data_IF_187395907295
#
_entry.id   IF_187395907295
#
_cell.length_a   1.000
_cell.length_b   1.000
_cell.length_c   1.000
_cell.angle_alpha   90.00
_cell.angle_beta   90.00
_cell.angle_gamma   90.00
#
_symmetry.space_group_name_H-M   'P 1'
#
loop_
_entity.id
_entity.type
_entity.pdbx_description
1 polymer ?
#
# COMPACT_ATOMS: atom_id res chain seq x y z
N UNK A 1 30.15 -11.10 23.18
CA UNK A 1 28.82 -11.00 23.61
C UNK A 1 27.87 -9.82 23.10
N UNK A 2 28.48 -8.84 22.59
CA UNK A 2 27.26 -7.49 22.43
C UNK A 2 27.28 -7.51 20.63
N UNK A 3 28.26 -8.00 19.98
CA UNK A 3 27.81 -7.62 18.11
C UNK A 3 26.74 -8.67 17.32
N UNK A 4 26.30 -9.81 17.99
CA UNK A 4 25.14 -10.90 17.83
C UNK A 4 24.28 -10.86 18.21
N UNK A 5 23.81 -9.89 19.67
CA UNK A 5 22.53 -9.73 20.27
C UNK A 5 22.23 -8.41 19.36
N UNK A 6 23.04 -7.43 19.14
CA UNK A 6 22.65 -6.42 18.34
C UNK A 6 22.05 -6.56 17.36
N UNK A 7 22.95 -6.96 16.35
CA UNK A 7 22.45 -8.22 14.91
C UNK A 7 21.00 -8.25 14.85
N UNK A 8 20.37 -9.51 16.24
CA UNK A 8 19.42 -10.01 16.32
C UNK A 8 18.49 -9.17 16.62
N UNK A 9 18.49 -8.20 17.62
CA UNK A 9 17.56 -7.33 18.04
C UNK A 9 17.17 -6.54 17.12
N UNK A 10 18.20 -5.62 16.04
CA UNK A 10 18.01 -4.90 14.85
C UNK A 10 17.11 -5.97 13.99
N UNK A 11 17.28 -6.96 13.56
CA UNK A 11 16.43 -7.94 12.69
C UNK A 11 15.40 -8.25 13.79
N UNK A 12 14.95 -8.41 14.95
CA UNK A 12 13.61 -8.52 15.19
C UNK A 12 13.27 -7.36 15.27
N UNK A 13 13.67 -6.13 15.24
CA UNK A 13 12.80 -4.94 15.56
C UNK A 13 12.37 -4.58 13.75
N UNK A 14 12.94 -4.79 12.87
CA UNK A 14 12.25 -4.82 11.52
C UNK A 14 11.34 -5.62 11.58
N UNK A 15 11.26 -7.38 11.93
CA UNK A 15 10.25 -7.96 12.05
C UNK A 15 9.39 -7.58 12.51
N UNK A 16 9.28 -7.01 13.68
CA UNK A 16 8.27 -6.43 14.56
C UNK A 16 7.18 -5.23 13.98
N UNK A 17 8.15 -4.64 13.11
CA UNK A 17 7.38 -3.48 12.39
C UNK A 17 6.48 -3.80 10.99
N UNK A 18 7.00 -4.77 10.63
CA UNK A 18 6.31 -5.69 9.86
C UNK A 18 4.95 -6.17 9.46
N UNK A 19 4.48 -6.20 10.60
CA UNK A 19 3.27 -7.00 11.68
C UNK A 19 2.02 -6.29 11.53
N UNK A 20 2.47 -4.76 11.38
CA UNK A 20 1.15 -3.91 11.03
C UNK A 20 0.62 -3.33 9.73
N UNK A 21 -0.03 -3.94 9.36
CA UNK A 21 -0.53 -4.63 7.94
C UNK A 21 0.06 -3.72 6.92
N UNK A 22 0.86 -4.24 5.89
CA UNK A 22 1.53 -3.76 4.99
C UNK A 22 0.76 -3.01 3.48
N UNK A 23 -0.32 -3.75 3.43
CA UNK A 23 -1.22 -3.65 2.86
C UNK A 23 -2.65 -2.91 2.78
N UNK A 24 -3.46 -2.11 2.69
CA UNK A 24 -4.59 -1.75 3.27
C UNK A 24 -5.24 -0.86 2.27
N UNK A 25 -6.89 -1.14 2.39
CA UNK A 25 -7.28 -0.13 1.52
C UNK A 25 -9.00 0.17 2.48
N UNK A 26 -9.29 1.03 2.59
CA UNK A 26 -10.27 1.74 3.21
C UNK A 26 -11.65 2.31 2.35
N UNK A 27 -12.90 1.85 2.73
CA UNK A 27 -13.68 2.50 2.11
C UNK A 27 -14.66 3.40 3.10
N UNK A 28 -14.90 4.62 2.02
CA UNK A 28 -15.31 5.72 2.33
C UNK A 28 -16.48 6.07 2.26
N UNK A 29 -18.01 6.54 2.70
CA UNK A 29 -18.81 7.03 1.65
C UNK A 29 -18.91 8.07 0.86
N UNK A 30 -19.41 8.08 -0.21
CA UNK A 30 -19.36 9.51 -0.74
C UNK A 30 -20.36 10.52 -0.63
N UNK A 31 -19.86 11.76 -0.70
CA UNK A 31 -20.12 12.92 -0.03
C UNK A 31 -21.51 12.93 -1.17
N UNK A 32 -22.13 13.69 -0.63
CA UNK A 32 -24.03 14.44 -1.10
C UNK A 32 -23.39 14.86 -2.29
N UNK A 33 -24.14 14.79 -3.34
CA UNK A 33 -24.00 14.69 -4.93
C UNK A 33 -22.68 14.84 -5.62
N UNK A 34 -21.91 13.85 -4.87
CA UNK A 34 -20.29 13.58 -5.73
C UNK A 34 -20.80 13.05 -6.85
N UNK A 35 -19.86 13.81 -7.98
CA UNK A 35 -19.72 12.84 -9.48
C UNK A 35 -18.12 12.95 -9.84
N UNK A 36 -17.84 11.67 -10.32
CA UNK A 36 -16.51 11.70 -10.61
C UNK A 36 -15.71 13.23 -11.44
N UNK A 37 -14.76 13.13 -12.34
CA UNK A 37 -14.39 13.84 -13.17
C UNK A 37 -14.85 13.80 -14.55
N UNK A 38 -14.98 12.34 -14.66
CA UNK A 38 -16.23 12.29 -16.28
C UNK A 38 -17.82 12.20 -15.96
N UNK A 39 -18.62 12.75 -14.72
CA UNK A 39 -19.45 13.10 -14.60
C UNK A 39 -20.66 12.13 -14.21
N UNK A 40 -20.05 10.73 -13.50
CA UNK A 40 -20.80 9.82 -13.16
C UNK A 40 -20.57 9.49 -11.78
N UNK A 41 -21.98 9.09 -11.13
CA UNK A 41 -22.06 9.32 -9.86
C UNK A 41 -21.28 8.09 -8.66
N UNK A 42 -20.53 9.12 -7.73
CA UNK A 42 -19.37 7.77 -7.05
C UNK A 42 -20.61 7.54 -6.36
N UNK A 43 -20.36 6.01 -5.75
CA UNK A 43 -20.68 4.95 -5.18
C UNK A 43 -19.92 4.91 -4.10
N UNK A 44 -18.34 5.24 -4.04
CA UNK A 44 -17.59 4.97 -2.88
C UNK A 44 -16.28 5.76 -3.10
N UNK A 45 -15.63 6.45 -2.06
CA UNK A 45 -14.36 6.73 -1.95
C UNK A 45 -13.76 5.49 -1.55
N UNK A 46 -12.04 5.34 -2.43
CA UNK A 46 -11.27 4.41 -1.99
C UNK A 46 -10.28 4.90 -1.72
N UNK A 47 -9.30 4.53 -0.35
CA UNK A 47 -7.82 5.03 -0.19
C UNK A 47 -7.40 3.76 0.24
N UNK A 48 -6.13 3.63 -0.53
CA UNK A 48 -4.96 2.58 -0.67
C UNK A 48 -3.66 2.96 -0.30
N UNK A 49 -3.19 2.22 0.63
CA UNK A 49 -2.16 2.16 1.43
C UNK A 49 -1.20 0.91 1.29
N UNK A 50 0.36 0.76 0.46
CA UNK A 50 1.08 -0.36 0.77
C UNK A 50 2.47 0.42 0.94
N UNK A 51 3.25 -0.15 1.88
CA UNK A 51 4.37 -0.14 2.21
C UNK A 51 4.85 -1.24 1.94
N UNK A 52 6.69 -1.20 1.87
CA UNK A 52 7.71 -2.38 2.04
C UNK A 52 9.07 -1.81 2.76
N UNK A 53 9.92 -2.60 2.70
CA UNK A 53 11.35 -2.10 3.61
C UNK A 53 12.37 -2.96 2.13
N UNK A 54 13.54 -1.99 1.68
CA UNK A 54 14.26 -2.37 0.42
C UNK A 54 15.96 -1.89 1.43
N UNK A 55 16.47 -2.90 0.84
CA UNK A 55 18.28 -3.06 0.98
C UNK A 55 18.64 -2.42 -0.16
N UNK A 56 19.43 -0.87 0.53
CA UNK A 56 19.72 -0.11 -0.24
C UNK A 56 18.96 0.77 -1.04
N UNK A 57 17.84 0.79 -1.02
CA UNK A 57 16.67 1.29 -2.04
C UNK A 57 16.27 0.53 -2.95
N UNK A 58 16.51 -0.62 -3.48
CA UNK A 58 16.70 -0.96 -4.46
C UNK A 58 16.29 -2.71 -4.32
N UNK A 59 17.03 -3.41 -3.00
CA UNK A 59 16.81 -4.90 -3.40
C UNK A 59 15.29 -5.23 -2.23
N UNK A 60 14.32 -5.23 -2.96
CA UNK A 60 13.03 -5.48 -1.99
C UNK A 60 13.70 -6.55 -0.83
N UNK A 61 13.03 -6.88 0.21
CA UNK A 61 13.24 -7.45 1.77
C UNK A 61 11.81 -7.75 2.28
N UNK A 62 10.80 -6.94 2.00
CA UNK A 62 9.31 -6.89 2.11
C UNK A 62 8.41 -6.00 1.79
N UNK A 63 7.39 -6.22 1.20
CA UNK A 63 6.21 -4.88 0.40
C UNK A 63 4.89 -6.22 1.10
N UNK A 64 3.96 -5.27 1.16
CA UNK A 64 2.58 -5.34 1.51
C UNK A 64 2.14 -6.32 0.38
N UNK A 65 0.70 -7.48 -0.04
CA UNK A 65 0.31 -8.28 -0.41
C UNK A 65 -0.70 -7.25 -1.12
N UNK A 66 -0.89 -6.28 -2.15
CA UNK A 66 -1.92 -6.20 -2.85
C UNK A 66 -3.28 -6.60 -3.50
N UNK A 67 -2.85 -7.64 -3.33
CA UNK A 67 -4.08 -9.03 -4.00
C UNK A 67 -4.92 -9.30 -2.78
N UNK A 68 -3.98 -9.28 -1.38
CA UNK A 68 -5.12 -9.58 -0.51
C UNK A 68 -4.97 -8.58 0.87
N UNK A 69 -5.34 -7.46 0.59
CA UNK A 69 -5.04 -6.50 1.73
C UNK A 69 -6.13 -6.40 2.84
N UNK A 70 -5.73 -5.60 3.71
CA UNK A 70 -6.69 -5.71 5.03
C UNK A 70 -6.20 -7.04 5.96
N UNK A 71 -5.88 -8.16 5.03
CA UNK A 71 -5.47 -9.23 5.61
C UNK A 71 -3.71 -9.64 6.45
N UNK A 72 -3.08 -8.44 6.71
CA UNK A 72 -1.80 -9.00 7.24
C UNK A 72 -0.67 -9.67 6.84
N UNK A 73 -1.30 -9.18 5.39
CA UNK A 73 -0.56 -10.34 4.46
C UNK A 73 0.75 -9.67 3.56
N UNK A 74 1.75 -10.22 3.43
CA UNK A 74 3.32 -9.80 2.71
C UNK A 74 3.92 -10.68 2.12
N UNK A 75 4.72 -10.16 1.30
CA UNK A 75 5.53 -11.15 0.10
C UNK A 75 6.89 -10.42 0.07
N UNK A 76 8.06 -11.60 0.30
CA UNK A 76 9.32 -11.49 0.91
C UNK A 76 10.40 -11.51 -0.13
N UNK A 77 11.02 -10.82 -0.49
CA UNK A 77 12.01 -10.60 -1.62
C UNK A 77 11.06 -9.86 -3.25
N UNK A 78 10.11 -9.81 -3.16
CA UNK A 78 9.66 -9.27 -4.26
C UNK A 78 9.03 -8.14 -4.40
N UNK A 79 9.17 -7.32 -5.03
CA UNK A 79 8.37 -5.73 -5.41
C UNK A 79 7.14 -5.74 -5.36
N UNK A 80 6.35 -5.13 -4.62
CA UNK A 80 4.64 -4.83 -5.12
C UNK A 80 4.32 -3.35 -4.91
N UNK A 81 5.46 -2.43 -4.36
CA UNK A 81 5.49 -1.30 -4.41
C UNK A 81 5.46 -0.49 -5.89
N UNK A 82 4.67 -0.55 -6.82
CA UNK A 82 4.71 0.06 -7.72
C UNK A 82 3.00 0.36 -8.27
N UNK A 83 2.91 1.19 -8.74
CA UNK A 83 1.52 1.58 -9.88
C UNK A 83 0.82 0.81 -9.53
N UNK A 84 0.87 -0.31 -10.60
CA UNK A 84 0.34 -1.72 -10.91
C UNK A 84 -0.70 -2.35 -9.98
N UNK A 85 0.02 -2.28 -8.74
CA UNK A 85 -0.33 -3.03 -7.94
C UNK A 85 -1.54 -2.42 -6.72
N UNK A 86 -1.14 -1.27 -6.58
CA UNK A 86 -2.13 -0.55 -6.32
C UNK A 86 -3.28 -0.03 -7.28
N UNK A 87 -3.59 0.37 -8.34
CA UNK A 87 -4.55 0.39 -9.10
C UNK A 87 -5.50 -0.88 -8.93
N UNK A 88 -4.60 -2.23 -9.44
CA UNK A 88 -5.03 -4.04 -9.40
C UNK A 88 -5.60 -3.81 -7.88
N UNK A 89 -5.16 -3.03 -6.81
CA UNK A 89 -5.94 -3.90 -5.54
C UNK A 89 -7.37 -2.63 -5.30
N UNK A 90 -7.28 -1.79 -5.50
CA UNK A 90 -7.91 -0.61 -5.93
C UNK A 90 -9.11 -1.46 -6.72
N UNK A 91 -9.02 -1.53 -7.90
CA UNK A 91 -9.80 -1.87 -9.14
C UNK A 91 -10.54 -3.52 -8.53
N UNK A 92 -9.97 -4.19 -7.58
CA UNK A 92 -10.50 -5.80 -6.76
C UNK A 92 -11.43 -5.24 -5.80
N UNK A 93 -11.64 -3.79 -5.20
CA UNK A 93 -12.22 -3.49 -4.37
C UNK A 93 -13.46 -2.89 -4.56
N UNK A 94 -13.18 -1.96 -6.00
CA UNK A 94 -14.19 -1.44 -6.74
C UNK A 94 -15.35 -2.90 -7.67
N UNK A 95 -15.02 -3.67 -7.52
CA UNK A 95 -15.27 -4.64 -8.45
C UNK A 95 -16.28 -5.54 -7.39
N UNK A 96 -16.11 -5.25 -6.24
CA UNK A 96 -16.81 -6.02 -4.94
C UNK A 96 -17.97 -5.35 -4.72
N UNK A 97 -18.28 -3.65 -5.49
CA UNK A 97 -19.03 -2.79 -5.50
C UNK A 97 -19.93 -3.07 -7.03
N UNK A 98 -19.70 -3.57 -7.72
CA UNK A 98 -20.05 -3.57 -9.04
C UNK A 98 -19.52 -2.62 -9.63
N UNK A 99 -18.41 -1.91 -9.23
CA UNK A 99 -18.12 -0.50 -9.51
C UNK A 99 -16.63 -0.47 -10.37
N UNK A 100 -16.44 0.59 -11.60
CA UNK A 100 -15.28 0.72 -11.66
C UNK A 100 -14.23 2.20 -10.89
N UNK A 101 -13.01 2.14 -11.31
CA UNK A 101 -12.38 3.28 -10.33
C UNK A 101 -11.84 3.73 -11.40
N UNK A 102 -12.34 5.22 -10.80
CA UNK A 102 -12.05 6.18 -11.87
C UNK A 102 -11.27 7.31 -10.82
N UNK A 103 -10.69 8.46 -11.34
CA UNK A 103 -9.83 9.68 -10.42
C UNK A 103 -8.79 9.04 -9.42
N UNK A 104 -7.68 8.46 -10.06
CA UNK A 104 -7.12 7.65 -9.28
C UNK A 104 -5.59 8.24 -9.40
N UNK A 105 -5.14 8.77 -7.79
CA UNK A 105 -3.98 9.74 -7.85
C UNK A 105 -3.30 8.82 -7.03
N UNK A 106 -2.45 8.60 -7.29
CA UNK A 106 -1.18 7.83 -6.37
C UNK A 106 0.02 8.73 -5.95
N UNK A 107 0.08 8.98 -4.51
CA UNK A 107 1.50 9.55 -3.82
C UNK A 107 2.69 8.26 -3.34
N UNK A 108 4.22 8.31 -3.96
CA UNK A 108 4.84 7.36 -3.76
C UNK A 108 5.51 8.73 -2.64
N UNK A 109 5.82 7.79 -1.38
CA UNK A 109 6.82 8.27 -0.33
C UNK A 109 8.07 7.24 -0.13
N UNK A 110 9.22 7.89 0.18
CA UNK A 110 10.55 6.93 0.68
C UNK A 110 11.07 7.65 1.69
N UNK A 111 11.55 6.49 2.64
CA UNK A 111 12.16 7.52 4.03
C UNK A 111 13.41 6.67 4.25
N UNK A 112 14.67 6.41 4.55
CA UNK A 112 15.76 5.58 4.98
C UNK A 112 15.81 5.75 6.37
N UNK A 113 15.95 4.15 6.88
CA UNK A 113 15.84 4.33 8.43
C UNK A 113 17.49 3.86 8.71
N UNK A 114 17.68 4.07 9.84
CA UNK A 114 19.03 3.81 10.19
C UNK A 114 20.60 4.67 10.15
N UNK A 115 21.28 4.25 10.40
CA UNK A 115 22.61 5.61 10.36
C UNK A 115 23.37 5.20 9.76
N UNK A 116 23.07 4.33 8.59
CA UNK A 116 23.73 4.20 6.80
C UNK A 116 22.73 3.93 6.11
N UNK A 117 21.53 4.61 5.60
CA UNK A 117 20.26 4.22 4.59
C UNK A 117 20.47 3.20 3.97
N UNK A 118 20.74 2.23 4.63
CA UNK A 118 20.94 0.50 4.47
C UNK A 118 19.25 0.55 4.62
N UNK A 119 18.83 0.51 4.79
CA UNK A 119 17.55 0.13 5.01
C UNK A 119 16.49 1.59 4.44
N UNK A 120 15.59 1.14 3.48
CA UNK A 120 14.77 2.42 2.99
C UNK A 120 12.99 1.87 3.19
N UNK A 121 12.02 2.54 3.94
CA UNK A 121 10.92 2.27 3.82
C UNK A 121 10.18 3.06 2.08
N UNK A 122 9.76 2.04 1.41
CA UNK A 122 9.07 2.55 0.73
C UNK A 122 7.15 2.85 0.68
N UNK A 123 6.80 3.55 0.47
CA UNK A 123 5.29 3.89 0.58
C UNK A 123 4.36 4.27 -0.52
N UNK A 124 3.25 3.29 -0.93
CA UNK A 124 2.58 4.27 -1.76
C UNK A 124 0.59 4.35 -1.05
N UNK A 125 0.57 5.70 -1.95
CA UNK A 125 -0.75 6.05 -0.90
C UNK A 125 -1.34 6.46 -2.18
N UNK A 126 -2.57 5.76 -2.32
CA UNK A 126 -3.63 5.95 -3.42
C UNK A 126 -5.17 6.72 -3.17
N UNK A 127 -5.87 7.43 -3.95
CA UNK A 127 -6.76 7.72 -3.63
C UNK A 127 -7.42 7.42 -4.77
N UNK A 128 -8.92 7.28 -5.05
CA UNK A 128 -9.77 6.55 -6.18
C UNK A 128 -11.17 6.85 -5.62
N UNK A 129 -11.77 6.98 -6.56
CA UNK A 129 -13.36 7.35 -6.76
C UNK A 129 -14.05 5.42 -7.32
N UNK A 130 -14.85 5.34 -6.52
CA UNK A 130 -15.74 4.20 -7.21
C UNK A 130 -16.67 4.64 -7.99
N UNK A 131 -17.32 4.07 -8.94
CA UNK A 131 -18.27 5.08 -10.02
C UNK A 131 -19.20 3.64 -10.43
N UNK A 132 -20.16 3.85 -10.69
CA UNK A 132 -21.25 2.74 -10.95
C UNK A 132 -21.37 2.79 -12.62
N UNK A 133 -20.85 1.66 -13.25
CA UNK A 133 -20.71 1.58 -14.92
C UNK A 133 -22.44 2.07 -15.47
N UNK A 134 -22.67 2.64 -15.83
CA UNK A 134 -24.18 2.88 -16.78
C UNK A 134 -24.33 1.62 -17.64
#
# INVERSE_FOLDING_TARGET
MGKAVMTVALAAAILMTAGCNTSVVTMLPPAEGQTSSSGERVVANLEGSNWGIFLFYYIPLWSGNPNRPNRRDYVTCRNRIENKYTDMMLKGWAKQLKAEVEDVEITESSTGFFSLWILWRRSQHATAVAVKKK
#
